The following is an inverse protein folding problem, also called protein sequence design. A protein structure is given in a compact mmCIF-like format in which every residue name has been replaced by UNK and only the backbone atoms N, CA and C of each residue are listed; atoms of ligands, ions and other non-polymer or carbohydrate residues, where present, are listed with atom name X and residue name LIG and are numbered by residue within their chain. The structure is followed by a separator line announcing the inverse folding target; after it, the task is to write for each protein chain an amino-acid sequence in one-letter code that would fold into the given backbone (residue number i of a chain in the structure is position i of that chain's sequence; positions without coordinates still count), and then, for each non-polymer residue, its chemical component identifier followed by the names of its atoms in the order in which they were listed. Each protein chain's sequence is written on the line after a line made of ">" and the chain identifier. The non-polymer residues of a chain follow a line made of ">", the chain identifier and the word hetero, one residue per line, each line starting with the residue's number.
data_IF_300054332131
#
_entry.id   IF_300054332131
#
_cell.length_a   1.000
_cell.length_b   1.000
_cell.length_c   1.000
_cell.angle_alpha   90.00
_cell.angle_beta   90.00
_cell.angle_gamma   90.00
#
_symmetry.space_group_name_H-M   'P 1'
#
loop_
_entity.id
_entity.type
_entity.pdbx_description
1 polymer ?
#
# COMPACT_ATOMS: atom_id res chain seq x y z
N UNK A 1 16.36 1.68 -1.30
CA UNK A 1 16.77 2.27 -2.12
C UNK A 1 17.44 3.05 -0.92
N UNK A 2 16.48 4.38 -0.28
CA UNK A 2 17.54 5.31 0.61
C UNK A 2 17.95 5.02 1.90
N UNK A 3 18.66 4.34 1.68
CA UNK A 3 19.41 3.81 3.13
C UNK A 3 20.42 4.72 3.15
N UNK A 4 21.07 5.50 2.34
CA UNK A 4 22.33 6.15 2.50
C UNK A 4 22.24 7.39 1.84
N UNK A 5 21.09 8.00 1.27
CA UNK A 5 20.83 8.50 0.52
C UNK A 5 21.12 10.25 1.02
N UNK A 6 21.74 11.37 0.74
CA UNK A 6 22.56 12.65 0.91
C UNK A 6 21.55 13.40 0.49
N UNK A 7 20.45 14.11 0.46
CA UNK A 7 20.05 15.11 -0.56
C UNK A 7 21.00 16.12 -1.13
N UNK A 8 22.38 16.25 -0.14
CA UNK A 8 23.34 17.42 -0.20
C UNK A 8 24.10 16.84 -1.54
N UNK A 9 24.58 15.22 -1.69
CA UNK A 9 25.58 15.15 -2.03
C UNK A 9 24.87 14.16 -3.62
N UNK A 10 23.60 13.22 -3.20
CA UNK A 10 22.73 12.83 -4.02
C UNK A 10 21.79 13.01 -5.41
N UNK A 11 21.29 14.72 -4.93
CA UNK A 11 20.78 15.66 -5.55
C UNK A 11 21.41 15.87 -6.79
N UNK A 12 21.33 15.35 -8.11
CA UNK A 12 22.17 15.72 -9.36
C UNK A 12 21.35 17.02 -9.85
N UNK A 13 20.23 17.07 -9.78
CA UNK A 13 19.42 18.38 -10.38
C UNK A 13 18.20 18.20 -9.36
N UNK A 14 17.82 19.98 -9.49
CA UNK A 14 16.43 19.95 -9.19
C UNK A 14 15.63 20.67 -10.35
N UNK A 15 14.66 21.11 -10.72
CA UNK A 15 13.91 21.82 -11.92
C UNK A 15 12.56 21.58 -11.93
N UNK A 16 11.81 22.74 -12.22
CA UNK A 16 10.48 23.02 -12.25
C UNK A 16 9.71 22.44 -13.51
N UNK A 17 8.80 21.66 -12.99
CA UNK A 17 7.98 21.00 -14.38
C UNK A 17 7.24 21.63 -15.23
N UNK A 18 7.19 21.65 -16.37
CA UNK A 18 6.44 22.63 -17.52
C UNK A 18 4.79 22.35 -17.19
N UNK A 19 4.04 22.92 -17.00
CA UNK A 19 2.27 22.10 -17.31
C UNK A 19 2.16 21.47 -18.04
N UNK A 20 2.35 20.66 -19.02
CA UNK A 20 2.45 19.58 -20.13
C UNK A 20 3.14 18.55 -19.64
N UNK A 21 3.99 18.52 -19.24
CA UNK A 21 4.76 17.52 -18.48
C UNK A 21 4.26 17.19 -17.07
N UNK A 22 3.69 18.19 -16.12
CA UNK A 22 3.06 18.00 -15.30
C UNK A 22 1.69 17.09 -15.08
N UNK A 23 1.03 17.35 -16.16
CA UNK A 23 -0.66 16.66 -17.04
C UNK A 23 -0.47 15.18 -16.92
N UNK A 24 1.15 15.11 -17.59
CA UNK A 24 1.64 13.78 -17.69
C UNK A 24 1.49 12.69 -16.85
N UNK A 25 2.43 13.39 -15.96
CA UNK A 25 2.79 12.57 -14.18
C UNK A 25 1.42 12.55 -13.47
N UNK A 26 0.66 13.42 -13.63
CA UNK A 26 -0.92 13.24 -12.61
C UNK A 26 -1.21 12.09 -13.53
N UNK A 27 -1.47 12.30 -14.92
CA UNK A 27 -2.11 10.94 -15.58
C UNK A 27 -2.06 9.51 -15.37
N UNK A 28 -0.50 9.70 -15.01
CA UNK A 28 0.50 8.43 -14.85
C UNK A 28 0.08 7.83 -12.93
N UNK A 29 -0.18 9.06 -12.39
CA UNK A 29 -0.57 9.02 -10.98
C UNK A 29 -2.38 8.21 -10.93
N UNK A 30 -2.73 9.06 -11.54
CA UNK A 30 -4.18 8.14 -11.53
C UNK A 30 -4.41 6.92 -11.94
N UNK A 31 -3.69 6.84 -13.12
CA UNK A 31 -3.99 5.08 -13.82
C UNK A 31 -3.33 4.20 -12.92
N UNK A 32 -1.99 4.65 -12.29
CA UNK A 32 -1.38 3.53 -11.30
C UNK A 32 -2.17 3.67 -9.89
N UNK A 33 -2.33 4.51 -9.12
CA UNK A 33 -3.04 4.98 -8.04
C UNK A 33 -4.46 5.30 -8.15
N UNK A 34 -5.32 3.98 -8.47
CA UNK A 34 -6.67 4.38 -8.58
C UNK A 34 -7.52 5.20 -7.15
N UNK A 35 -7.01 5.47 -6.19
CA UNK A 35 -7.53 5.79 -4.80
C UNK A 35 -7.20 7.45 -4.99
N UNK A 36 -6.18 7.76 -5.53
CA UNK A 36 -5.83 9.35 -5.76
C UNK A 36 -7.08 10.04 -6.90
N UNK A 37 -7.87 8.98 -7.46
CA UNK A 37 -8.97 9.72 -7.94
C UNK A 37 -10.39 9.99 -6.85
N UNK A 38 -10.06 9.23 -5.39
CA UNK A 38 -11.26 9.66 -4.88
C UNK A 38 -11.39 10.61 -4.20
N UNK A 39 -12.77 11.10 -4.03
CA UNK A 39 -13.25 12.47 -3.59
C UNK A 39 -12.33 12.79 -2.16
N UNK A 40 -11.93 13.43 -2.17
CA UNK A 40 -11.48 13.86 -0.54
C UNK A 40 -12.47 14.47 0.03
N UNK A 41 -12.72 13.03 0.70
CA UNK A 41 -13.91 13.78 1.71
C UNK A 41 -13.31 14.84 2.69
N UNK A 42 -14.41 16.01 2.68
CA UNK A 42 -14.37 16.64 3.81
C UNK A 42 -14.15 16.39 5.24
N UNK A 43 -13.33 16.91 6.28
CA UNK A 43 -13.08 16.16 7.07
C UNK A 43 -14.25 15.46 7.95
N UNK A 44 -14.48 15.04 8.87
CA UNK A 44 -16.18 15.14 9.37
C UNK A 44 -16.30 16.18 10.41
N UNK A 45 -17.72 17.21 9.96
CA UNK A 45 -17.61 18.38 11.26
C UNK A 45 -16.84 18.09 12.79
N UNK A 46 -16.11 18.36 13.08
CA UNK A 46 -15.70 18.16 14.34
C UNK A 46 -16.73 18.78 15.45
N UNK A 47 -17.93 18.01 16.13
CA UNK A 47 -18.66 18.20 16.96
C UNK A 47 -17.99 18.39 18.23
N UNK A 48 -17.68 19.57 18.08
CA UNK A 48 -17.14 20.33 19.20
C UNK A 48 -18.57 20.22 20.21
N UNK A 49 -18.67 19.31 20.71
CA UNK A 49 -19.81 18.66 21.65
C UNK A 49 -18.76 19.12 23.21
N UNK A 50 -18.63 20.90 23.15
CA UNK A 50 -18.72 21.28 24.76
C UNK A 50 -19.64 20.73 24.88
N UNK A 51 -19.47 19.94 26.38
CA UNK A 51 -20.12 19.37 27.57
C UNK A 51 -19.55 18.73 28.41
N UNK A 52 -18.80 19.31 29.03
CA UNK A 52 -18.26 19.82 30.43
C UNK A 52 -19.74 18.48 31.27
N UNK A 53 -19.60 17.25 31.53
CA UNK A 53 -19.64 16.60 32.58
C UNK A 53 -18.65 15.84 33.39
N UNK A 54 -18.06 16.30 34.35
CA UNK A 54 -16.99 15.52 35.65
C UNK A 54 -18.22 15.24 36.18
N UNK A 55 -18.06 13.19 36.12
CA UNK A 55 -18.58 12.39 37.02
C UNK A 55 -17.39 11.82 37.15
N UNK A 56 -16.81 11.67 38.37
CA UNK A 56 -16.25 11.01 39.02
C UNK A 56 -16.31 9.41 38.96
N UNK A 57 -15.17 8.68 38.46
CA UNK A 57 -15.42 6.91 38.48
C UNK A 57 -14.22 6.66 39.84
N UNK A 58 -15.09 6.15 41.03
CA UNK A 58 -14.65 5.85 42.14
C UNK A 58 -13.74 4.85 42.23
N UNK A 59 -12.23 3.95 42.08
CA UNK A 59 -12.15 2.69 42.29
C UNK A 59 -12.03 2.27 43.36
N UNK A 60 -12.63 1.42 43.32
CA UNK A 60 -12.28 0.01 44.70
C UNK A 60 -10.91 -0.77 44.27
N UNK A 61 -10.10 -0.89 45.69
CA UNK A 61 -8.61 -1.04 46.04
C UNK A 61 -8.49 -2.50 45.72
N UNK A 62 -7.22 -2.80 44.99
CA UNK A 62 -6.68 -4.18 44.98
C UNK A 62 -6.17 -4.31 46.44
N UNK A 63 -6.71 -5.65 46.51
CA UNK A 63 -6.78 -6.42 48.20
C UNK A 63 -6.30 -8.30 47.79
N UNK A 64 -5.46 -8.67 47.80
CA UNK A 64 -5.66 -10.41 47.82
C UNK A 64 -3.97 -11.28 47.22
N UNK A 65 -2.90 -11.20 47.75
CA UNK A 65 -1.63 -12.20 47.46
C UNK A 65 -2.46 -13.64 47.42
N UNK A 66 -1.76 -14.85 46.89
CA UNK A 66 -2.19 -15.94 46.40
C UNK A 66 -0.75 -16.54 45.95
N UNK A 67 0.32 -17.43 46.70
CA UNK A 67 1.27 -17.90 46.55
C UNK A 67 0.94 -19.18 45.19
N UNK A 68 2.59 -19.40 44.66
CA UNK A 68 3.05 -20.21 44.02
C UNK A 68 2.46 -21.47 43.11
N UNK A 69 2.96 -21.85 42.59
CA UNK A 69 2.76 -23.08 42.00
C UNK A 69 4.13 -23.39 40.18
N UNK A 70 4.97 -24.26 40.51
CA UNK A 70 5.98 -24.64 39.67
C UNK A 70 5.16 -26.30 39.12
N UNK A 71 5.57 -26.50 37.98
CA UNK A 71 5.18 -27.53 37.22
C UNK A 71 5.90 -27.62 35.94
N UNK A 72 6.63 -28.15 35.66
CA UNK A 72 7.43 -28.78 34.53
C UNK A 72 6.58 -29.63 33.70
N UNK A 73 6.20 -30.13 32.53
CA UNK A 73 6.25 -31.68 32.01
C UNK A 73 6.52 -31.21 29.99
N UNK A 74 6.90 -32.73 29.58
CA UNK A 74 7.66 -32.75 28.45
C UNK A 74 6.79 -33.87 27.94
N UNK A 75 6.30 -34.04 26.46
CA UNK A 75 6.22 -34.96 26.24
C UNK A 75 6.16 -34.43 24.65
N UNK A 76 6.52 -34.95 23.18
CA UNK A 76 6.51 -36.10 22.69
C UNK A 76 5.40 -36.90 22.28
N UNK A 77 5.32 -37.31 20.96
CA UNK A 77 5.16 -38.02 20.19
C UNK A 77 4.30 -37.08 18.98
N UNK A 78 5.10 -37.74 17.75
CA UNK A 78 5.41 -38.63 17.12
C UNK A 78 4.15 -40.09 16.46
N UNK A 79 4.45 -39.94 14.83
CA UNK A 79 3.77 -40.73 13.83
C UNK A 79 2.53 -40.05 13.53
N UNK A 80 1.75 -40.65 12.20
CA UNK A 80 2.26 -41.07 11.14
C UNK A 80 1.30 -40.36 9.95
N UNK A 81 1.92 -39.98 9.21
CA UNK A 81 2.45 -41.10 7.39
C UNK A 81 0.59 -42.01 7.45
N UNK A 82 -0.27 -41.72 6.44
CA UNK A 82 -0.74 -41.98 5.62
C UNK A 82 -1.03 -41.68 4.12
N UNK A 83 -0.62 -42.31 3.21
CA UNK A 83 -0.53 -41.67 1.90
C UNK A 83 -1.99 -42.57 1.26
N UNK A 84 -2.63 -41.46 0.43
CA UNK A 84 -3.79 -42.32 -0.30
C UNK A 84 -3.40 -40.93 -1.70
N UNK A 85 -3.12 -41.19 -3.37
CA UNK A 85 -3.35 -41.11 -3.81
C UNK A 85 -2.52 -41.77 -5.25
N UNK A 86 -3.68 -42.14 -6.01
CA UNK A 86 -2.84 -42.71 -7.54
C UNK A 86 -4.28 -43.42 -8.32
N UNK A 87 -5.75 -43.27 -8.50
CA UNK A 87 -6.40 -43.31 -9.29
C UNK A 87 -6.69 -42.49 -10.59
N UNK A 88 -5.68 -43.41 -11.86
CA UNK A 88 -5.69 -43.20 -13.18
C UNK A 88 -7.20 -43.93 -14.21
N UNK A 89 -7.80 -42.37 -14.72
CA UNK A 89 -8.80 -43.38 -15.63
C UNK A 89 -9.03 -42.11 -16.21
N UNK A 90 -8.34 -42.31 -18.16
CA UNK A 90 -8.70 -41.11 -18.82
C UNK A 90 -10.20 -41.81 -19.68
N UNK A 91 -10.64 -40.28 -20.15
CA UNK A 91 -10.94 -40.89 -21.37
C UNK A 91 -11.27 -39.52 -22.36
N UNK A 92 -11.22 -39.89 -23.81
CA UNK A 92 -11.08 -38.82 -25.06
C UNK A 92 -12.49 -38.22 -24.84
N UNK A 93 -12.50 -37.33 -25.70
CA UNK A 93 -12.96 -37.30 -27.42
C UNK A 93 -14.57 -36.65 -27.15
N UNK A 94 -14.12 -35.31 -28.01
CA UNK A 94 -15.53 -34.44 -28.51
C UNK A 94 -15.68 -33.31 -28.87
N UNK A 95 -15.16 -33.06 -30.06
CA UNK A 95 -15.68 -32.14 -30.87
C UNK A 95 -16.69 -32.12 -31.08
N UNK A 96 -17.31 -30.61 -30.86
CA UNK A 96 -19.02 -30.18 -31.65
C UNK A 96 -18.80 -28.49 -31.62
N UNK A 97 -18.77 -28.46 -32.70
CA UNK A 97 -19.01 -27.08 -33.52
C UNK A 97 -20.69 -26.97 -33.28
N UNK A 98 -21.15 -25.61 -32.79
CA UNK A 98 -22.17 -24.99 -33.75
C UNK A 98 -22.17 -23.46 -33.34
N UNK A 99 -22.58 -22.38 -34.78
CA UNK A 99 -22.58 -21.47 -34.85
C UNK A 99 -23.85 -20.68 -34.45
N UNK A 100 -24.12 -19.40 -33.99
CA UNK A 100 -25.59 -18.80 -33.97
C UNK A 100 -25.62 -17.69 -33.62
N UNK A 101 -25.70 -16.67 -34.73
CA UNK A 101 -26.10 -15.29 -34.60
C UNK A 101 -27.09 -14.66 -33.31
N UNK A 102 -27.06 -13.82 -32.24
CA UNK A 102 -28.34 -12.69 -32.11
C UNK A 102 -27.80 -11.39 -31.76
N UNK A 103 -27.34 -10.27 -32.39
CA UNK A 103 -28.47 -9.39 -32.37
C UNK A 103 -27.98 -8.18 -31.55
N UNK A 104 -27.26 -6.91 -32.07
CA UNK A 104 -27.32 -5.83 -31.29
C UNK A 104 -28.77 -5.30 -30.86
N UNK A 105 -28.64 -4.62 -29.53
CA UNK A 105 -29.48 -2.93 -29.27
C UNK A 105 -28.76 -2.03 -28.94
N UNK A 106 -28.20 -1.11 -30.36
CA UNK A 106 -28.49 0.29 -29.86
C UNK A 106 -29.47 0.92 -28.97
N UNK A 107 -29.33 1.76 -28.10
CA UNK A 107 -29.93 2.84 -27.42
C UNK A 107 -28.74 3.85 -27.15
N UNK A 108 -29.33 4.82 -28.10
CA UNK A 108 -29.17 6.46 -28.38
C UNK A 108 -29.67 7.87 -27.69
N UNK A 109 -29.59 8.28 -27.43
CA UNK A 109 -29.22 9.73 -26.75
C UNK A 109 -31.24 10.13 -26.47
N UNK A 110 -31.09 11.35 -26.18
CA UNK A 110 -30.69 12.86 -26.84
C UNK A 110 -29.97 13.42 -25.78
N UNK A 111 -29.48 14.44 -26.38
CA UNK A 111 -28.87 15.69 -26.07
C UNK A 111 -30.42 17.10 -26.61
N UNK A 112 -30.06 18.26 -25.98
CA UNK A 112 -30.52 19.27 -25.99
C UNK A 112 -30.40 19.94 -24.45
N UNK A 113 -29.45 20.81 -24.07
CA UNK A 113 -29.23 21.87 -24.71
C UNK A 113 -29.70 22.73 -23.86
N UNK A 114 -29.32 23.60 -22.57
CA UNK A 114 -29.17 24.64 -22.36
C UNK A 114 -28.61 25.38 -22.11
N UNK A 115 -27.90 26.67 -21.79
CA UNK A 115 -26.84 27.75 -21.51
C UNK A 115 -27.04 28.15 -20.43
N UNK A 116 -26.55 28.06 -19.23
CA UNK A 116 -26.87 29.02 -18.16
C UNK A 116 -25.14 28.90 -16.94
N UNK A 117 -24.88 30.07 -16.96
CA UNK A 117 -24.04 30.58 -15.47
C UNK A 117 -24.24 29.72 -14.31
N UNK A 118 -23.20 29.43 -13.94
CA UNK A 118 -22.26 30.05 -12.50
C UNK A 118 -22.06 28.68 -11.40
N UNK A 119 -20.75 28.23 -11.24
CA UNK A 119 -19.88 27.95 -10.09
C UNK A 119 -20.29 26.57 -10.06
N UNK A 120 -19.98 25.21 -10.90
CA UNK A 120 -20.23 23.80 -10.39
C UNK A 120 -19.21 24.14 -8.80
N UNK A 121 -19.74 23.33 -7.53
CA UNK A 121 -18.76 22.69 -6.71
C UNK A 121 -17.67 21.19 -7.51
N UNK A 122 -16.96 21.76 -8.00
CA UNK A 122 -15.45 20.75 -8.17
C UNK A 122 -15.12 20.05 -6.73
N UNK A 123 -15.90 18.64 -6.40
CA UNK A 123 -15.38 17.70 -5.93
C UNK A 123 -14.00 17.45 -5.60
N UNK A 124 -13.05 18.19 -4.66
CA UNK A 124 -11.57 18.05 -4.99
C UNK A 124 -11.70 16.85 -4.60
N UNK A 125 -10.36 15.91 -5.61
CA UNK A 125 -10.04 14.81 -5.13
C UNK A 125 -8.92 14.81 -4.25
N UNK A 126 -8.52 13.33 -4.00
CA UNK A 126 -7.26 13.47 -2.84
C UNK A 126 -6.05 13.88 -3.78
N UNK A 127 -6.03 13.44 -4.92
CA UNK A 127 -4.61 14.32 -5.71
C UNK A 127 -4.67 15.26 -5.55
N UNK A 128 -5.57 16.53 -5.91
CA UNK A 128 -5.68 17.78 -5.79
C UNK A 128 -5.62 18.41 -4.68
N UNK A 129 -5.87 17.58 -3.78
CA UNK A 129 -5.35 17.83 -2.24
C UNK A 129 -4.13 18.03 -1.85
N UNK A 130 -3.46 17.00 -2.46
CA UNK A 130 -1.95 16.61 -2.51
C UNK A 130 -1.23 17.36 -3.34
N UNK A 131 -1.88 17.67 -4.93
CA UNK A 131 -1.07 18.35 -5.55
C UNK A 131 -1.93 19.06 -6.11
N UNK A 132 -2.45 20.28 -5.75
CA UNK A 132 -3.61 21.34 -6.85
C UNK A 132 -2.91 21.53 -7.98
N UNK A 133 -3.89 21.73 -9.05
CA UNK A 133 -3.80 21.64 -10.16
C UNK A 133 -2.69 23.29 -10.77
N UNK A 134 -3.08 24.31 -10.04
CA UNK A 134 -2.27 25.30 -9.98
C UNK A 134 -0.61 25.58 -9.88
N UNK A 135 -0.63 24.35 -8.89
CA UNK A 135 0.61 24.55 -8.11
C UNK A 135 1.73 24.22 -9.07
N UNK A 136 3.04 24.31 -9.11
CA UNK A 136 4.17 24.20 -9.56
C UNK A 136 4.70 23.12 -8.62
N UNK A 137 4.76 21.84 -9.67
CA UNK A 137 5.96 20.70 -8.78
C UNK A 137 7.29 20.74 -9.42
N UNK A 138 8.39 20.47 -8.53
CA UNK A 138 9.90 20.24 -9.31
C UNK A 138 9.87 18.18 -8.97
N UNK A 139 10.89 18.42 -10.00
CA UNK A 139 11.52 17.64 -9.93
C UNK A 139 12.91 17.39 -10.12
N UNK A 140 13.52 16.40 -8.94
CA UNK A 140 14.38 16.19 -8.27
C UNK A 140 14.57 15.15 -8.76
N UNK A 141 15.98 14.98 -9.45
CA UNK A 141 16.65 14.25 -10.21
C UNK A 141 17.95 13.81 -9.46
N UNK A 142 17.85 12.53 -8.45
CA UNK A 142 18.89 12.29 -7.34
C UNK A 142 19.95 10.79 -8.14
N UNK A 143 21.05 10.68 -7.74
CA UNK A 143 21.60 9.62 -8.27
C UNK A 143 21.07 8.18 -8.54
N UNK A 144 21.80 7.51 -8.97
CA UNK A 144 21.18 5.74 -9.28
C UNK A 144 19.72 5.92 -9.51
N UNK A 145 19.71 7.01 -10.65
CA UNK A 145 18.22 6.88 -11.41
C UNK A 145 16.96 7.28 -10.81
N UNK A 146 17.14 7.87 -9.43
CA UNK A 146 15.85 8.22 -8.63
C UNK A 146 15.04 9.43 -9.04
N UNK A 147 14.44 9.38 -9.33
CA UNK A 147 13.54 11.13 -9.51
C UNK A 147 12.02 11.24 -8.36
N UNK A 148 12.52 12.23 -7.95
CA UNK A 148 11.89 12.38 -6.95
C UNK A 148 10.46 13.86 -7.29
N UNK A 149 9.34 14.13 -6.99
CA UNK A 149 8.22 15.01 -7.21
C UNK A 149 7.82 15.17 -5.85
N UNK A 150 8.56 16.57 -5.82
CA UNK A 150 8.27 17.79 -4.82
C UNK A 150 7.96 18.41 -4.73
N UNK A 151 6.65 19.42 -4.12
CA UNK A 151 5.71 20.23 -3.87
C UNK A 151 6.39 21.02 -3.17
N UNK A 152 6.57 22.33 -3.23
CA UNK A 152 7.13 23.55 -2.50
C UNK A 152 8.38 22.98 -1.65
N UNK A 153 9.09 21.72 -2.17
CA UNK A 153 10.54 21.14 -1.29
C UNK A 153 9.80 19.89 -0.60
N UNK A 154 8.30 19.63 -0.47
CA UNK A 154 8.31 18.58 -0.06
C UNK A 154 8.04 17.09 -0.81
N UNK A 155 8.58 15.83 -0.70
CA UNK A 155 8.66 15.06 -1.53
C UNK A 155 7.34 14.16 -1.16
N UNK A 156 6.43 13.71 -2.35
CA UNK A 156 5.55 13.54 -2.74
C UNK A 156 5.30 12.25 -3.40
N UNK A 157 5.78 11.76 -4.16
CA UNK A 157 6.31 10.86 -5.14
C UNK A 157 7.91 10.98 -5.27
N UNK A 158 8.08 9.35 -5.31
CA UNK A 158 9.16 9.03 -6.29
C UNK A 158 9.12 8.07 -7.24
N UNK A 159 10.32 8.11 -8.20
CA UNK A 159 10.24 6.78 -8.94
C UNK A 159 12.13 6.40 -9.17
N UNK A 160 11.96 4.82 -9.39
CA UNK A 160 13.12 4.55 -9.58
C UNK A 160 13.25 3.99 -11.17
N UNK A 161 14.06 4.40 -11.91
CA UNK A 161 14.31 4.49 -13.36
C UNK A 161 12.68 5.21 -14.51
N UNK A 162 12.66 3.63 -15.20
CA UNK A 162 10.80 3.82 -15.32
C UNK A 162 9.87 2.71 -14.90
N UNK A 163 10.40 2.36 -13.68
CA UNK A 163 9.24 1.72 -12.71
C UNK A 163 8.41 2.19 -12.27
N UNK A 164 7.04 1.51 -11.67
CA UNK A 164 6.33 2.78 -10.57
C UNK A 164 6.09 3.70 -10.19
N UNK A 165 5.39 4.68 -9.93
CA UNK A 165 5.73 5.29 -8.38
C UNK A 165 5.08 4.67 -7.20
N UNK A 166 6.37 5.35 -6.56
CA UNK A 166 6.06 5.23 -5.03
C UNK A 166 4.97 6.79 -4.40
N UNK A 167 4.08 6.31 -3.47
CA UNK A 167 4.11 7.63 -2.65
C UNK A 167 5.56 7.38 -1.51
N UNK A 168 5.64 8.45 -0.76
CA UNK A 168 6.76 9.00 0.06
C UNK A 168 5.74 8.02 1.51
N UNK A 169 6.32 7.60 2.08
CA UNK A 169 5.52 6.94 3.81
C UNK A 169 5.08 8.21 4.99
N UNK A 170 5.62 9.22 4.40
CA UNK A 170 4.83 10.46 5.12
C UNK A 170 3.39 10.63 4.12
N UNK A 171 3.30 10.57 3.00
CA UNK A 171 1.60 10.49 2.27
C UNK A 171 0.68 9.60 2.31
N UNK A 172 1.94 8.10 2.46
CA UNK A 172 1.13 7.01 2.77
C UNK A 172 0.37 6.79 4.37
N UNK A 173 1.06 7.29 5.20
CA UNK A 173 0.51 7.87 6.35
C UNK A 173 -0.56 8.30 6.64
N UNK A 174 -0.55 9.44 5.77
CA UNK A 174 -1.94 10.67 5.21
C UNK A 174 -2.99 9.95 4.75
N UNK A 175 -2.88 8.84 3.88
CA UNK A 175 -3.89 8.39 3.40
C UNK A 175 -3.12 6.77 3.08
N UNK A 176 -3.70 5.80 3.68
CA UNK A 176 -3.49 4.56 3.81
C UNK A 176 -3.94 3.44 2.61
N UNK A 177 -5.21 3.86 2.34
CA UNK A 177 -5.67 3.20 1.23
C UNK A 177 -5.00 3.41 -0.18
N UNK A 178 -4.40 4.38 0.06
CA UNK A 178 -3.25 4.71 -1.59
C UNK A 178 -2.48 3.32 -1.96
N UNK A 179 -2.33 2.33 -1.18
CA UNK A 179 -1.61 1.17 -1.94
C UNK A 179 -1.86 -0.57 -0.90
N UNK A 180 -2.17 -1.64 -1.66
CA UNK A 180 -2.67 -2.56 -0.79
C UNK A 180 -1.29 -2.77 0.16
N UNK A 181 -2.07 -3.32 0.94
CA UNK A 181 -1.59 -4.11 2.86
C UNK A 181 -0.92 -5.43 2.73
N UNK A 182 -0.27 -5.40 3.06
CA UNK A 182 0.44 -6.37 3.68
C UNK A 182 0.99 -6.10 5.13
N UNK A 183 1.55 -7.65 5.78
CA UNK A 183 1.84 -7.49 7.43
C UNK A 183 2.58 -8.49 7.59
N UNK A 184 3.91 -7.70 8.11
CA UNK A 184 5.10 -8.81 8.27
C UNK A 184 4.64 -8.95 10.18
N UNK A 185 5.26 -10.07 10.01
CA UNK A 185 5.34 -11.18 11.42
C UNK A 185 6.55 -9.93 12.46
N UNK A 186 6.37 -10.64 13.66
CA UNK A 186 6.50 -9.85 14.82
C UNK A 186 8.50 -9.81 14.64
N UNK A 187 8.99 -11.01 14.35
CA UNK A 187 9.95 -11.14 14.09
C UNK A 187 10.71 -10.59 12.73
N UNK A 188 10.25 -10.13 11.75
CA UNK A 188 10.66 -9.28 10.48
C UNK A 188 10.54 -7.92 11.12
N UNK A 189 9.84 -7.23 11.68
CA UNK A 189 10.45 -6.07 11.84
C UNK A 189 11.25 -5.19 11.95
N UNK A 190 12.29 -5.74 12.96
CA UNK A 190 13.75 -5.38 12.79
C UNK A 190 14.33 -5.05 11.58
N UNK A 191 14.50 -6.31 10.98
CA UNK A 191 14.55 -6.32 9.68
C UNK A 191 14.71 -5.56 8.43
N UNK A 192 12.87 -5.33 8.49
CA UNK A 192 12.44 -4.12 7.67
C UNK A 192 12.59 -2.98 7.45
N UNK A 193 13.01 -2.80 8.98
CA UNK A 193 13.19 -1.46 9.40
C UNK A 193 15.51 -1.47 9.62
N UNK A 194 15.48 -1.93 8.58
CA UNK A 194 17.06 -2.28 8.39
C UNK A 194 17.55 -2.15 7.43
N UNK A 195 16.63 -2.16 6.14
CA UNK A 195 15.72 -1.98 4.92
C UNK A 195 16.45 -3.30 4.44
N UNK A 196 16.21 -4.88 4.76
CA UNK A 196 16.25 -6.23 4.51
C UNK A 196 14.60 -5.72 3.29
N UNK A 197 14.84 -7.16 2.48
CA UNK A 197 14.18 -7.98 1.64
C UNK A 197 13.06 -8.73 2.34
N UNK A 198 11.56 -8.73 2.87
CA UNK A 198 10.63 -9.45 3.30
C UNK A 198 10.78 -10.98 2.56
N UNK A 199 11.38 -11.80 3.42
CA UNK A 199 11.04 -13.10 3.06
C UNK A 199 9.48 -13.26 3.12
N UNK A 200 9.09 -14.45 2.41
CA UNK A 200 7.49 -15.15 2.47
C UNK A 200 7.64 -15.83 3.68
N UNK A 201 8.35 -16.92 4.74
CA UNK A 201 8.01 -16.73 5.73
C UNK A 201 7.40 -15.68 6.84
N UNK A 202 8.31 -14.48 6.25
CA UNK A 202 7.80 -13.64 7.02
C UNK A 202 6.30 -13.09 7.06
N UNK A 203 5.72 -13.13 6.10
CA UNK A 203 4.24 -12.81 5.25
C UNK A 203 3.29 -14.09 5.49
N UNK A 204 3.76 -15.08 5.81
CA UNK A 204 2.80 -16.42 5.83
C UNK A 204 2.78 -16.94 7.20
N UNK A 205 3.75 -15.88 8.29
CA UNK A 205 3.34 -16.72 9.91
C UNK A 205 1.87 -16.03 10.16
N UNK A 206 1.38 -16.96 11.61
CA UNK A 206 -0.02 -16.44 11.50
C UNK A 206 -0.08 -15.42 12.24
N UNK A 207 0.96 -14.39 12.99
CA UNK A 207 0.56 -13.18 12.84
C UNK A 207 0.96 -11.74 11.92
N UNK A 208 1.47 -12.30 10.64
CA UNK A 208 1.51 -11.75 9.13
C UNK A 208 0.06 -12.16 8.64
N UNK A 209 0.03 -10.80 8.08
CA UNK A 209 -1.34 -10.51 6.89
C UNK A 209 -0.94 -10.70 5.54
N UNK A 210 -1.89 -11.78 4.54
CA UNK A 210 -1.48 -11.37 3.31
C UNK A 210 -3.32 -11.08 2.87
N UNK A 211 -3.31 -10.15 2.30
CA UNK A 211 -4.67 -10.64 1.27
C UNK A 211 -5.35 -11.57 0.82
N UNK A 212 -6.65 -12.14 0.74
CA UNK A 212 -7.24 -12.96 0.56
C UNK A 212 -7.16 -13.52 -1.16
N UNK A 213 -7.32 -14.95 -1.69
CA UNK A 213 -6.87 -14.86 -3.07
C UNK A 213 -8.20 -13.97 -3.91
N UNK A 214 -9.06 -14.13 -3.40
CA UNK A 214 -9.90 -12.86 -4.16
C UNK A 214 -9.10 -11.61 -4.79
N UNK A 215 -8.20 -11.08 -3.44
CA UNK A 215 -7.18 -9.84 -3.35
C UNK A 215 -6.21 -10.11 -3.90
N UNK A 216 -5.71 -11.36 -4.72
CA UNK A 216 -4.52 -11.39 -5.10
C UNK A 216 -4.03 -10.09 -5.76
N UNK A 217 -2.75 -9.79 -5.26
CA UNK A 217 -1.85 -8.58 -5.75
C UNK A 217 -0.27 -9.70 -6.62
N UNK A 218 -0.61 -8.99 -7.91
CA UNK A 218 0.22 -9.70 -8.80
C UNK A 218 1.87 -9.01 -8.40
N UNK A 219 2.77 -9.92 -9.06
CA UNK A 219 4.31 -9.49 -9.38
C UNK A 219 3.87 -7.94 -9.74
N UNK A 220 5.46 -7.43 -9.22
CA UNK A 220 5.47 -6.13 -9.63
C UNK A 220 4.90 -4.64 -9.35
N UNK A 221 3.92 -4.70 -8.31
CA UNK A 221 2.61 -4.37 -7.60
C UNK A 221 3.59 -3.23 -6.18
N UNK A 222 3.24 -2.35 -6.58
CA UNK A 222 3.66 -1.57 -5.02
C UNK A 222 3.22 -1.97 -4.20
N UNK A 223 3.27 -2.30 -2.83
CA UNK A 223 2.43 -2.94 -1.64
C UNK A 223 3.16 -1.67 -0.03
N UNK A 224 1.95 -1.60 0.69
CA UNK A 224 2.11 -0.90 1.59
C UNK A 224 2.38 -2.25 3.02
N UNK A 225 3.43 -2.24 3.52
CA UNK A 225 3.79 -3.05 4.46
C UNK A 225 3.99 -2.79 6.35
N UNK A 226 2.63 -3.51 6.83
CA UNK A 226 2.22 -2.74 7.72
C UNK A 226 2.77 -4.03 8.71
N UNK A 227 3.25 -3.66 10.17
CA UNK A 227 3.87 -4.34 11.47
C UNK A 227 2.96 -4.71 11.59
N UNK A 228 2.78 -6.08 12.84
CA UNK A 228 1.67 -7.08 13.36
C UNK A 228 1.78 -5.69 14.47
N UNK A 229 0.14 -5.60 14.84
CA UNK A 229 -0.19 -4.66 15.92
C UNK A 229 0.10 -3.13 15.85
N UNK A 230 0.23 -2.63 14.50
CA UNK A 230 0.61 -1.20 14.02
C UNK A 230 -0.62 -1.33 12.85
N UNK A 231 -1.41 0.09 13.08
CA UNK A 231 -1.93 0.62 12.09
C UNK A 231 -1.53 1.27 11.09
N UNK A 232 -0.07 1.77 11.42
CA UNK A 232 1.08 2.74 10.57
C UNK A 232 1.50 1.62 9.28
N UNK A 233 1.51 1.88 8.24
CA UNK A 233 3.31 1.08 7.33
C UNK A 233 4.69 1.48 8.00
N UNK A 234 5.28 0.33 7.62
CA UNK A 234 6.39 0.63 8.37
C UNK A 234 7.19 0.84 6.97
N UNK A 235 6.68 0.36 6.04
CA UNK A 235 8.02 0.27 5.12
C UNK A 235 6.51 0.34 3.71
N UNK A 236 7.68 0.60 2.01
CA UNK A 236 6.85 0.05 1.00
C UNK A 236 7.62 -0.86 0.39
N UNK A 237 7.15 -1.41 -0.11
CA UNK A 237 7.93 -2.98 -1.36
C UNK A 237 7.39 -3.00 -2.30
N UNK A 238 7.88 -3.62 -3.20
CA UNK A 238 7.40 -3.88 -4.58
C UNK A 238 7.14 -5.65 -4.26
N UNK A 239 5.76 -6.32 -4.55
CA UNK A 239 6.07 -7.22 -4.91
C UNK A 239 6.88 -8.40 -6.06
N UNK A 240 7.48 -9.49 -5.42
CA UNK A 240 8.33 -10.07 -6.11
C UNK A 240 7.88 -11.48 -6.19
N UNK A 241 6.89 -11.55 -5.76
CA UNK A 241 5.70 -12.75 -6.48
C UNK A 241 4.18 -12.46 -5.61
N UNK A 242 3.40 -13.33 -6.67
CA UNK A 242 2.32 -12.86 -6.12
C UNK A 242 1.70 -13.54 -4.77
N UNK A 243 0.84 -12.56 -4.57
CA UNK A 243 0.34 -12.86 -2.82
C UNK A 243 0.03 -14.51 -2.72
N UNK A 244 -0.51 -15.23 -3.53
CA UNK A 244 -0.82 -16.76 -3.71
C UNK A 244 0.80 -17.44 -3.80
N UNK A 245 1.21 -16.82 -4.34
CA UNK A 245 2.89 -17.89 -4.56
C UNK A 245 3.36 -17.21 -3.23
N UNK A 246 3.19 -16.13 -2.63
CA UNK A 246 3.82 -16.24 -1.13
C UNK A 246 3.69 -17.39 -0.59
N UNK A 247 2.01 -17.30 -0.33
CA UNK A 247 1.26 -18.45 0.02
C UNK A 247 1.42 -19.65 0.22
N UNK A 248 1.60 -20.15 -1.28
CA UNK A 248 2.10 -21.67 -1.55
C UNK A 248 3.51 -21.99 -1.18
N UNK A 249 4.27 -21.16 -1.71
CA UNK A 249 5.73 -21.27 -1.96
C UNK A 249 6.20 -21.70 -0.88
N UNK A 250 6.17 -20.43 0.12
CA UNK A 250 6.42 -20.18 1.36
C UNK A 250 8.13 -20.43 1.36
N UNK A 251 8.89 -19.71 0.30
CA UNK A 251 10.31 -19.75 0.36
C UNK A 251 10.73 -18.11 -0.49
N UNK A 252 11.91 -18.20 -0.76
CA UNK A 252 12.55 -16.85 -1.66
C UNK A 252 12.21 -15.67 -0.93
N UNK A 253 12.46 -14.25 -1.45
CA UNK A 253 11.40 -13.35 -1.27
C UNK A 253 10.40 -13.10 -2.00
N UNK A 254 9.37 -12.33 -1.32
CA UNK A 254 8.23 -12.22 -1.29
C UNK A 254 7.69 -10.92 -1.63
N UNK A 255 8.28 -9.99 -1.39
CA UNK A 255 8.60 -8.55 -1.20
C UNK A 255 9.75 -7.82 -1.10
N UNK A 256 10.26 -6.95 -2.11
CA UNK A 256 11.59 -6.55 -2.33
C UNK A 256 11.17 -4.98 -1.56
N UNK A 257 12.30 -4.69 -0.46
CA UNK A 257 11.90 -3.27 0.31
C UNK A 257 12.57 -2.52 -0.36
N UNK A 258 11.66 -1.06 -1.08
CA UNK A 258 11.66 0.14 -1.62
C UNK A 258 12.34 1.06 -0.71
N UNK A 259 11.49 1.40 0.61
CA UNK A 259 11.45 2.39 1.22
C UNK A 259 11.00 1.95 2.87
N UNK A 260 11.83 2.30 3.61
CA UNK A 260 11.07 2.09 5.48
C UNK A 260 11.51 3.25 6.22
N UNK A 261 10.64 3.26 7.70
CA UNK A 261 10.78 4.06 8.38
C UNK A 261 12.03 4.24 8.92
N UNK A 262 12.51 5.20 8.79
CA UNK A 262 13.83 5.54 9.05
C UNK A 262 15.22 5.72 8.35
N UNK A 263 14.41 5.11 7.05
CA UNK A 263 15.68 5.35 5.74
C UNK A 263 15.62 6.82 6.04
N UNK A 264 16.45 7.29 5.18
CA UNK A 264 17.53 8.58 4.85
C UNK A 264 16.29 9.70 4.25
N UNK A 265 15.56 9.24 3.36
CA UNK A 265 14.09 9.86 2.92
C UNK A 265 13.09 10.48 3.92
N UNK A 266 12.92 9.48 4.88
CA UNK A 266 12.18 9.25 5.99
C UNK A 266 12.11 10.81 7.05
N UNK A 267 13.26 11.01 6.95
CA UNK A 267 14.47 12.05 7.65
C UNK A 267 14.17 13.85 7.21
N UNK A 268 14.07 13.31 5.44
CA UNK A 268 13.58 14.39 4.57
C UNK A 268 12.62 14.97 4.68
N UNK A 269 12.19 16.26 5.25
CA UNK A 269 10.99 17.35 5.26
C UNK A 269 11.69 17.94 4.27
N UNK A 270 12.36 18.68 3.55
CA UNK A 270 12.62 18.99 2.21
C UNK A 270 13.80 18.97 1.89
N UNK A 271 13.81 18.61 -0.24
CA UNK A 271 14.49 19.03 -0.57
C UNK A 271 14.72 19.93 -1.35
#
# INVERSE_FOLDING_TARGET
>A
MFKKFHPKEDVASSTAIKSSIQRQHRAKLLSQITYLSLPALPPPPSTRADSDDDSELDEPPLSGKGRRGKGAAKDKRKAAEAAASGGKGGSKGGKGSNNTHAAQVVEQMPQGAEEGTQDGGNVLTILDVLWPKKSQITLVKCREHISILALNGEPLFFQHFDGPYYPTLKVLHKYPGMLPKVGVDRGAIKFVLSGSNIMCPGLTSPTAYLPPTEANIPVGQPVAVHAYGKEEALAIGLTAMSTDDIRSINKNIGVENVTYLGDDLWKVDKL
#
